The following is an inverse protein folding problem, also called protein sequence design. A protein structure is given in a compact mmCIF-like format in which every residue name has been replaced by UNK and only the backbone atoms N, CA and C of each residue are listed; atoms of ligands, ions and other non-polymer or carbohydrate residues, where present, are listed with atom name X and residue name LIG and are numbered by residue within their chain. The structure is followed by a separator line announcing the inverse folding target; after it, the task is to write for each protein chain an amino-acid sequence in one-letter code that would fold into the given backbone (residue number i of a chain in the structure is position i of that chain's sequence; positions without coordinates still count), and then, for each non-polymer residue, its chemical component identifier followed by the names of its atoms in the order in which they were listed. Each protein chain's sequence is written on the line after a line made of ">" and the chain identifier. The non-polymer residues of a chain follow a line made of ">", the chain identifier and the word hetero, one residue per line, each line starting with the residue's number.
data_IF_472835999198
#
_entry.id   IF_472835999198
#
_cell.length_a   1.000
_cell.length_b   1.000
_cell.length_c   1.000
_cell.angle_alpha   90.00
_cell.angle_beta   90.00
_cell.angle_gamma   90.00
#
_symmetry.space_group_name_H-M   'P 1'
#
loop_
_entity.id
_entity.type
_entity.pdbx_description
1 polymer ?
#
# COMPACT_ATOMS: atom_id res chain seq x y z
N UNK A 1 11.99 37.02 10.86
CA UNK A 1 10.97 36.00 11.51
C UNK A 1 11.20 34.78 10.75
N UNK A 2 11.75 33.63 11.82
CA UNK A 2 11.84 32.71 11.75
C UNK A 2 10.80 31.68 11.20
N UNK A 3 10.69 31.36 9.99
CA UNK A 3 9.44 30.93 9.97
C UNK A 3 9.24 29.39 10.23
N UNK A 4 8.42 29.09 11.32
CA UNK A 4 8.41 27.91 11.84
C UNK A 4 7.46 26.81 10.82
N UNK A 5 8.28 26.03 10.60
CA UNK A 5 7.98 25.07 9.50
C UNK A 5 6.85 24.21 10.41
N UNK A 6 5.97 24.02 10.17
CA UNK A 6 4.86 23.38 11.20
C UNK A 6 4.83 21.87 10.80
N UNK A 7 5.17 20.84 11.40
CA UNK A 7 5.58 19.69 11.60
C UNK A 7 4.35 18.80 10.83
N UNK A 8 4.30 17.93 10.10
CA UNK A 8 3.13 16.47 10.07
C UNK A 8 2.30 16.05 11.32
N UNK A 9 1.52 16.33 11.46
CA UNK A 9 0.75 15.69 12.49
C UNK A 9 0.50 14.15 11.88
N UNK A 10 0.26 13.17 13.25
CA UNK A 10 -0.26 11.87 12.80
C UNK A 10 -1.64 11.76 12.10
N UNK A 11 -1.86 12.60 12.44
CA UNK A 11 -4.06 13.01 11.72
C UNK A 11 -3.63 13.52 10.52
N UNK A 12 -2.33 13.96 9.88
CA UNK A 12 -2.43 14.11 8.56
C UNK A 12 -1.91 13.26 7.62
N UNK A 13 -0.97 12.28 8.32
CA UNK A 13 -0.52 11.43 7.68
C UNK A 13 -1.41 10.34 7.48
N UNK A 14 -2.04 10.04 8.82
CA UNK A 14 -3.35 9.03 8.74
C UNK A 14 -4.50 9.19 7.60
N UNK A 15 -4.57 10.58 7.66
CA UNK A 15 -5.86 10.78 6.54
C UNK A 15 -5.33 10.54 5.15
N UNK A 16 -3.91 10.66 4.46
CA UNK A 16 -3.36 10.21 3.60
C UNK A 16 -3.85 9.16 3.39
N UNK A 17 -2.89 8.26 4.37
CA UNK A 17 -3.02 6.76 4.34
C UNK A 17 -4.47 6.46 3.92
N UNK A 18 -5.55 6.68 4.64
CA UNK A 18 -6.75 6.44 4.75
C UNK A 18 -7.51 6.57 3.36
N UNK A 19 -7.11 8.02 2.58
CA UNK A 19 -7.48 8.09 1.19
C UNK A 19 -6.74 7.22 0.15
N UNK A 20 -5.69 6.87 0.35
CA UNK A 20 -5.00 5.78 -0.44
C UNK A 20 -5.76 4.43 -0.65
N UNK A 21 -5.85 4.14 0.84
CA UNK A 21 -6.77 2.53 1.07
C UNK A 21 -7.93 3.03 0.43
N UNK A 22 -8.71 3.90 0.74
CA UNK A 22 -9.74 3.86 0.85
C UNK A 22 -10.54 3.98 -0.69
N UNK A 23 -9.52 5.04 -1.80
CA UNK A 23 -9.51 4.66 -3.11
C UNK A 23 -8.73 3.51 -4.09
N UNK A 24 -7.83 2.70 -2.90
CA UNK A 24 -7.05 1.98 -3.60
C UNK A 24 -6.18 1.68 -5.01
N UNK A 25 -5.35 3.05 -4.37
CA UNK A 25 -4.65 4.05 -5.71
C UNK A 25 -3.24 3.24 -5.51
N UNK A 26 -3.06 2.33 -4.89
CA UNK A 26 -1.57 2.20 -4.62
C UNK A 26 -0.50 2.08 -5.82
N UNK A 27 -0.76 1.68 -6.84
CA UNK A 27 -0.59 1.62 -8.18
C UNK A 27 -0.39 2.89 -8.44
N UNK A 28 -0.92 4.03 -8.53
CA UNK A 28 -0.67 5.45 -8.78
C UNK A 28 -0.56 6.18 -8.14
N UNK A 29 0.63 5.85 -6.59
CA UNK A 29 0.84 7.05 -5.74
C UNK A 29 2.18 7.60 -6.45
N UNK A 30 2.87 7.75 -7.55
CA UNK A 30 4.08 8.15 -8.32
C UNK A 30 3.91 9.14 -9.34
N UNK A 31 2.75 9.07 -9.28
CA UNK A 31 1.73 10.01 -10.66
C UNK A 31 1.30 11.13 -9.73
N UNK A 32 1.62 12.21 -9.75
CA UNK A 32 1.00 13.61 -9.73
C UNK A 32 -0.50 13.71 -9.48
N UNK A 33 -1.19 13.17 -10.35
CA UNK A 33 -2.86 13.54 -10.35
C UNK A 33 -3.82 12.74 -8.99
N UNK A 34 -3.49 12.05 -8.62
CA UNK A 34 -3.42 10.92 -7.44
C UNK A 34 -3.19 12.42 -6.21
N UNK A 35 -2.17 13.25 -5.74
CA UNK A 35 -2.05 14.12 -4.76
C UNK A 35 -2.89 15.45 -5.34
N UNK A 36 -2.91 15.52 -6.90
CA UNK A 36 -3.72 16.85 -6.49
C UNK A 36 -4.69 16.58 -6.52
N UNK A 37 -5.54 15.74 -6.72
CA UNK A 37 -6.69 15.04 -6.47
C UNK A 37 -6.99 15.34 -4.76
N UNK A 38 -5.92 15.00 -4.17
CA UNK A 38 -5.94 15.19 -2.37
C UNK A 38 -5.90 16.21 -1.93
N UNK A 39 -4.81 16.98 -3.04
CA UNK A 39 -4.99 18.58 -2.21
C UNK A 39 -6.65 19.30 -2.67
N UNK A 40 -7.08 18.98 -3.84
CA UNK A 40 -8.56 19.11 -4.06
C UNK A 40 -9.47 18.76 -2.76
N UNK A 41 -9.25 17.61 -3.08
CA UNK A 41 -10.53 17.20 -1.23
C UNK A 41 -10.11 17.97 -0.62
N UNK A 42 -8.83 18.78 0.01
CA UNK A 42 -8.43 19.97 1.36
C UNK A 42 -8.59 19.19 2.47
N UNK A 43 -8.25 17.94 2.18
CA UNK A 43 -8.27 16.84 3.83
C UNK A 43 -6.80 17.75 4.44
N UNK A 44 -6.00 17.75 3.69
CA UNK A 44 -5.08 18.44 4.40
C UNK A 44 -4.60 20.07 4.13
N UNK A 45 -3.86 20.66 5.16
CA UNK A 45 -3.83 22.50 4.56
C UNK A 45 -2.31 22.31 3.67
N UNK A 46 -2.24 21.40 2.77
CA UNK A 46 -0.62 21.33 2.42
C UNK A 46 -0.71 20.97 1.14
N UNK A 47 0.21 21.60 0.60
CA UNK A 47 0.20 21.51 -1.20
C UNK A 47 0.68 19.90 -1.71
N UNK A 48 -0.14 19.67 -2.40
CA UNK A 48 0.03 18.17 -3.06
C UNK A 48 1.71 17.73 -3.07
N UNK A 49 2.27 18.99 -3.36
CA UNK A 49 4.10 18.52 -3.63
C UNK A 49 4.95 18.51 -1.73
N UNK A 50 4.73 18.50 -0.97
CA UNK A 50 4.68 18.68 0.15
C UNK A 50 4.43 17.33 1.13
N UNK A 51 2.72 16.68 0.70
CA UNK A 51 2.22 15.74 1.24
C UNK A 51 3.12 14.50 0.34
N UNK A 52 3.18 14.44 -1.03
CA UNK A 52 3.97 13.80 -1.90
C UNK A 52 5.55 13.63 -1.15
N UNK A 53 6.10 14.24 -0.75
CA UNK A 53 7.71 14.79 -0.43
C UNK A 53 8.08 13.96 0.69
N UNK A 54 6.95 14.36 1.91
CA UNK A 54 6.61 14.08 3.52
C UNK A 54 6.41 12.19 3.25
N UNK A 55 5.41 11.77 2.11
CA UNK A 55 5.41 10.79 2.24
C UNK A 55 6.40 9.62 1.66
N UNK A 56 6.84 10.24 1.13
CA UNK A 56 7.63 9.40 0.39
C UNK A 56 9.28 9.19 1.02
N UNK A 57 9.33 10.33 1.54
CA UNK A 57 10.71 10.33 2.57
C UNK A 57 10.61 9.78 4.24
N UNK A 58 9.35 10.11 4.93
CA UNK A 58 8.87 9.87 6.18
C UNK A 58 7.97 8.70 6.12
N UNK A 59 7.04 8.83 5.64
CA UNK A 59 6.02 7.84 5.73
C UNK A 59 6.12 6.59 5.10
N UNK A 60 6.67 6.12 3.87
CA UNK A 60 6.73 4.85 3.28
C UNK A 60 8.16 4.23 4.32
N UNK A 61 8.99 4.55 5.42
CA UNK A 61 9.80 3.89 6.15
C UNK A 61 8.98 3.63 7.53
N UNK A 62 8.15 4.78 7.75
CA UNK A 62 7.57 4.60 8.92
C UNK A 62 6.14 3.72 9.01
N UNK A 63 5.65 3.28 7.87
CA UNK A 63 4.30 2.44 7.23
C UNK A 63 4.62 1.69 7.55
N UNK A 64 5.50 1.01 7.76
CA UNK A 64 6.11 -0.55 7.90
C UNK A 64 5.91 -0.87 9.53
N UNK A 65 6.66 0.22 10.49
CA UNK A 65 7.58 -0.18 11.86
C UNK A 65 6.31 0.48 12.34
N UNK A 66 5.56 1.76 12.21
CA UNK A 66 4.75 2.30 13.17
C UNK A 66 3.39 1.93 13.38
N UNK A 67 3.25 1.43 14.47
CA UNK A 67 1.84 0.78 14.78
C UNK A 67 0.63 1.53 15.06
N UNK A 68 0.98 3.63 15.25
CA UNK A 68 0.46 4.26 15.77
C UNK A 68 -0.71 4.83 13.96
N UNK A 69 -0.20 4.01 13.14
CA UNK A 69 -1.88 4.33 12.08
C UNK A 69 -2.87 3.52 12.14
N UNK A 70 -3.54 3.95 11.94
CA UNK A 70 -5.03 3.26 11.59
C UNK A 70 -5.32 2.20 10.73
N UNK A 71 -4.75 1.70 10.32
CA UNK A 71 -4.27 0.83 8.99
C UNK A 71 -3.87 -0.91 10.20
N UNK A 72 -4.33 -1.63 8.98
CA UNK A 72 -4.17 -3.05 9.10
C UNK A 72 -3.06 -3.26 8.52
N UNK A 73 -1.90 -4.64 9.07
CA UNK A 73 -0.84 -4.85 8.85
C UNK A 73 -0.77 -4.65 7.29
N UNK A 74 -2.15 -5.67 6.76
CA UNK A 74 -2.07 -5.93 4.76
C UNK A 74 -2.20 -4.96 4.64
N UNK A 75 -3.21 -3.51 4.78
CA UNK A 75 -2.82 -2.41 4.18
C UNK A 75 -1.77 -1.69 3.92
N UNK A 76 -0.63 -1.72 5.07
CA UNK A 76 0.06 -1.29 5.35
C UNK A 76 1.44 -1.67 4.25
N UNK A 77 1.58 -3.34 3.60
CA UNK A 77 2.19 -3.68 3.19
C UNK A 77 1.35 -3.40 1.61
N UNK A 78 0.20 -3.47 1.35
CA UNK A 78 -0.01 -3.03 0.22
C UNK A 78 0.72 -1.94 -0.56
N UNK A 79 0.61 -0.79 0.51
CA UNK A 79 0.65 0.46 0.15
C UNK A 79 2.16 0.40 -0.31
N UNK A 80 3.23 -0.27 1.16
CA UNK A 80 4.39 -0.39 0.56
C UNK A 80 4.79 -0.89 -0.76
N UNK A 81 4.42 -1.69 -1.30
CA UNK A 81 4.63 -2.87 -2.42
C UNK A 81 4.26 -2.22 -3.71
N UNK A 82 3.15 -1.44 -3.36
CA UNK A 82 2.43 -0.82 -4.62
C UNK A 82 3.61 0.22 -5.14
N UNK A 83 4.17 1.12 -3.59
CA UNK A 83 5.32 2.14 -3.93
C UNK A 83 6.53 1.59 -4.78
N UNK A 84 6.97 0.46 -4.11
CA UNK A 84 8.29 -0.24 -4.81
C UNK A 84 8.26 -0.89 -5.93
N UNK A 85 7.13 -1.73 -6.24
CA UNK A 85 6.94 -2.32 -7.68
C UNK A 85 6.74 -1.16 -8.63
N UNK A 86 6.41 -0.14 -8.30
CA UNK A 86 6.08 1.05 -9.47
C UNK A 86 7.37 1.45 -9.47
N UNK A 87 8.13 1.67 -8.55
CA UNK A 87 9.67 2.13 -8.45
C UNK A 87 10.84 1.41 -9.25
N UNK A 88 10.46 0.02 -9.20
CA UNK A 88 11.34 -1.06 -9.85
C UNK A 88 10.97 -0.96 -11.43
N UNK A 89 9.75 -0.88 -12.16
CA UNK A 89 9.26 -0.83 -13.06
C UNK A 89 8.78 0.92 -13.81
N UNK A 90 10.00 1.99 -13.71
CA UNK A 90 9.06 3.05 -14.33
C UNK A 90 8.92 3.11 -15.66
N UNK A 91 7.59 2.61 -15.53
CA UNK A 91 6.85 2.56 -16.63
C UNK A 91 6.76 3.99 -17.56
N UNK A 92 7.52 4.12 -18.51
CA UNK A 92 7.36 5.37 -19.52
C UNK A 92 6.27 5.00 -20.42
N UNK A 93 5.19 5.95 -19.96
CA UNK A 93 4.24 6.37 -20.69
C UNK A 93 3.12 4.85 -21.17
N UNK A 94 2.06 4.91 -20.78
CA UNK A 94 0.53 4.55 -21.03
C UNK A 94 0.13 3.44 -21.38
N UNK A 95 -0.88 2.59 -20.47
CA UNK A 95 -1.54 1.14 -21.21
C UNK A 95 -0.83 0.49 -20.57
N UNK A 96 -1.89 -0.65 -19.34
CA UNK A 96 -2.28 -1.77 -20.01
C UNK A 96 -3.22 -2.23 -18.72
N UNK A 97 -4.62 -2.81 -19.12
CA UNK A 97 -5.51 -3.63 -18.49
C UNK A 97 -5.14 -5.03 -17.88
N UNK A 98 -4.35 -5.05 -17.24
CA UNK A 98 -3.85 -6.32 -16.84
C UNK A 98 -2.91 -6.53 -15.69
N UNK A 99 -3.43 -5.53 -14.63
CA UNK A 99 -2.90 -5.92 -13.45
C UNK A 99 -4.15 -7.23 -12.52
N UNK A 100 -4.80 -7.63 -12.90
CA UNK A 100 -6.10 -7.98 -12.58
C UNK A 100 -5.49 -9.89 -12.83
N UNK A 101 -4.68 -10.28 -13.38
CA UNK A 101 -4.37 -11.50 -14.33
C UNK A 101 -2.94 -11.88 -13.62
N UNK A 102 -2.30 -11.11 -12.40
CA UNK A 102 -0.90 -12.00 -11.82
C UNK A 102 -1.36 -12.86 -10.67
N UNK A 103 -2.19 -12.84 -10.19
CA UNK A 103 -2.06 -13.32 -8.60
C UNK A 103 -2.72 -14.58 -9.01
N UNK A 104 -2.57 -15.26 -10.27
CA UNK A 104 -3.13 -17.01 -10.11
C UNK A 104 -2.59 -17.65 -10.67
N UNK A 105 -1.19 -17.56 -10.50
CA UNK A 105 0.40 -18.42 -10.79
C UNK A 105 1.16 -17.97 -9.24
N UNK A 106 1.26 -19.21 -8.74
CA UNK A 106 2.49 -18.52 -7.06
C UNK A 106 2.09 -20.02 -6.47
N UNK A 107 2.33 -21.30 -7.22
CA UNK A 107 2.40 -22.61 -6.91
C UNK A 107 3.47 -22.35 -5.73
N UNK A 108 3.22 -22.56 -4.51
CA UNK A 108 4.04 -22.97 -3.11
C UNK A 108 3.46 -24.61 -3.43
N UNK A 109 4.66 -25.45 -4.39
CA UNK A 109 4.39 -26.59 -4.22
C UNK A 109 5.85 -26.71 -2.91
N UNK A 110 4.79 -27.11 -1.58
CA UNK A 110 6.09 -27.84 -0.46
C UNK A 110 4.87 -28.98 -0.49
N UNK A 111 5.32 -30.37 -1.00
CA UNK A 111 5.38 -31.64 -0.65
C UNK A 111 5.35 -31.79 1.05
N UNK A 112 4.13 -32.25 1.52
CA UNK A 112 4.23 -33.35 2.94
C UNK A 112 2.78 -33.71 2.76
N UNK A 113 2.46 -34.92 2.66
CA UNK A 113 1.43 -35.72 2.89
C UNK A 113 0.64 -35.73 2.87
N UNK A 114 -0.81 -36.18 1.97
CA UNK A 114 -2.16 -36.92 1.86
C UNK A 114 -1.72 -38.36 2.58
N UNK A 115 -2.47 -38.21 3.67
CA UNK A 115 -2.74 -39.89 4.25
C UNK A 115 -4.58 -39.38 4.79
N UNK A 116 -5.15 -39.96 3.98
CA UNK A 116 -6.85 -39.53 4.81
C UNK A 116 -6.88 -41.17 5.61
N UNK A 117 -8.03 -40.88 6.52
CA UNK A 117 -8.74 -42.42 6.95
C UNK A 117 -9.26 -43.46 5.75
N UNK A 118 -8.51 -44.32 6.75
CA UNK A 118 -9.56 -45.61 6.80
C UNK A 118 -9.25 -46.30 7.90
N UNK A 119 -10.43 -46.15 9.14
CA UNK A 119 -11.32 -47.31 9.11
C UNK A 119 -11.47 -48.47 8.71
N UNK A 120 -10.80 -49.40 9.84
CA UNK A 120 -10.91 -50.90 9.55
C UNK A 120 -11.66 -51.54 10.83
N UNK A 121 -12.78 -51.63 10.50
CA UNK A 121 -13.36 -52.62 11.99
C UNK A 121 -14.03 -54.00 10.46
N UNK A 122 -13.59 -55.05 11.87
CA UNK A 122 -14.14 -56.23 11.95
C UNK A 122 -13.93 -57.77 10.79
N UNK A 123 -13.96 -58.64 12.17
CA UNK A 123 -14.11 -59.83 11.29
C UNK A 123 -13.05 -60.74 10.93
N UNK A 124 -12.59 -61.78 11.38
CA UNK A 124 -13.12 -63.17 11.90
C UNK A 124 -12.31 -63.48 13.00
#
# INVERSE_FOLDING_TARGET
>A
MAGYRVPYSSKEENAILQYIVEKQIYHRLRGRQVWQEFEASRQINRTWQSAKEHFRQKMLSRVLSDESFDLTKEQREKIYNGWTRTAMYPNKHQENKQIGQMFSKGTIEDDHGMTSEEEEGEVS
#
